data_IF_490231495941
#
_entry.id   IF_490231495941
#
_cell.length_a   1.000
_cell.length_b   1.000
_cell.length_c   1.000
_cell.angle_alpha   90.00
_cell.angle_beta   90.00
_cell.angle_gamma   90.00
#
_symmetry.space_group_name_H-M   'P 1'
#
loop_
_entity.id
_entity.type
_entity.pdbx_description
1 polymer ?
#
# COMPACT_ATOMS: atom_id res chain seq x y z
N UNK A 1 -19.31 -24.33 -5.62
CA UNK A 1 -19.09 -22.98 -6.47
C UNK A 1 -18.55 -22.74 -7.55
N UNK A 2 -19.18 -22.15 -8.69
CA UNK A 2 -18.28 -21.85 -9.75
C UNK A 2 -17.22 -21.39 -9.32
N UNK A 3 -16.34 -21.67 -9.92
CA UNK A 3 -14.65 -20.85 -10.43
C UNK A 3 -14.96 -19.38 -10.46
N UNK A 4 -15.17 -18.51 -9.93
CA UNK A 4 -14.94 -17.18 -9.72
C UNK A 4 -13.44 -16.82 -10.40
N UNK A 5 -13.15 -17.29 -11.75
CA UNK A 5 -12.07 -16.27 -12.53
C UNK A 5 -11.91 -14.92 -11.64
N UNK A 6 -10.94 -14.10 -11.34
CA UNK A 6 -10.68 -12.76 -11.02
C UNK A 6 -10.65 -12.24 -12.81
N UNK A 7 -11.72 -11.19 -13.00
CA UNK A 7 -11.76 -11.21 -14.17
C UNK A 7 -10.37 -10.03 -14.55
N UNK A 8 -9.65 -9.82 -13.22
CA UNK A 8 -8.45 -8.79 -13.66
C UNK A 8 -7.58 -9.09 -13.07
N UNK A 9 -6.16 -9.03 -14.00
CA UNK A 9 -5.07 -9.69 -13.46
C UNK A 9 -4.24 -8.79 -12.44
N UNK A 10 -3.93 -9.62 -11.38
CA UNK A 10 -3.39 -9.42 -9.78
C UNK A 10 -1.89 -10.03 -10.02
N UNK A 11 -1.05 -8.76 -10.07
CA UNK A 11 0.23 -8.52 -9.41
C UNK A 11 0.45 -8.62 -8.30
N UNK A 12 0.42 -9.45 -7.10
CA UNK A 12 0.71 -9.43 -5.81
C UNK A 12 2.33 -10.09 -5.11
N UNK A 13 2.14 -8.67 -3.83
CA UNK A 13 3.84 -8.13 -4.56
C UNK A 13 4.45 -9.15 -2.96
N UNK A 14 5.77 -9.71 -3.13
CA UNK A 14 6.38 -10.31 -1.95
C UNK A 14 7.30 -9.76 -1.54
N UNK A 15 8.37 -9.45 -0.87
CA UNK A 15 9.85 -9.90 -0.45
C UNK A 15 10.46 -11.13 -0.36
N UNK A 16 9.51 -12.44 -0.03
CA UNK A 16 9.76 -13.81 -0.20
C UNK A 16 9.07 -14.50 -0.50
N UNK A 17 9.73 -14.88 -2.49
CA UNK A 17 9.16 -15.90 -3.40
C UNK A 17 9.12 -17.55 -2.80
N UNK A 18 9.99 -17.50 -1.76
CA UNK A 18 9.67 -18.92 -1.06
C UNK A 18 9.02 -19.11 0.06
N UNK A 19 7.94 -17.54 0.30
CA UNK A 19 7.00 -17.84 1.44
C UNK A 19 5.58 -19.09 1.24
N UNK A 20 5.57 -20.17 2.01
CA UNK A 20 4.31 -20.81 1.37
C UNK A 20 3.24 -19.59 1.37
N UNK A 21 3.19 -18.98 2.00
CA UNK A 21 1.90 -18.04 1.84
C UNK A 21 1.80 -17.25 0.74
N UNK A 22 3.05 -16.37 0.34
CA UNK A 22 3.11 -16.25 -1.18
C UNK A 22 2.74 -17.20 -2.10
N UNK A 23 3.49 -18.49 -2.12
CA UNK A 23 2.59 -19.67 -3.11
C UNK A 23 1.80 -19.96 -2.95
N UNK A 24 0.57 -19.51 -1.78
CA UNK A 24 -0.75 -20.60 -1.61
C UNK A 24 -1.18 -18.97 -2.64
N UNK A 25 -1.66 -17.99 -2.06
CA UNK A 25 -2.08 -17.09 -2.81
C UNK A 25 -1.90 -17.02 -4.39
N UNK A 26 -0.83 -17.61 -4.96
CA UNK A 26 -0.82 -18.04 -6.28
C UNK A 26 -1.74 -18.98 -6.77
N UNK A 27 -2.33 -19.74 -6.05
CA UNK A 27 -3.14 -21.16 -6.27
C UNK A 27 -4.53 -20.31 -6.15
N UNK A 28 -4.81 -19.32 -5.55
CA UNK A 28 -6.00 -18.78 -5.53
C UNK A 28 -6.84 -18.65 -7.16
N UNK A 29 -6.01 -18.38 -8.00
CA UNK A 29 -6.23 -18.02 -9.15
C UNK A 29 -5.54 -17.89 -10.40
N UNK A 30 -5.49 -18.44 -11.69
CA UNK A 30 -4.53 -18.27 -12.48
C UNK A 30 -4.21 -17.05 -12.69
N UNK A 31 -4.78 -16.06 -13.01
CA UNK A 31 -4.77 -14.22 -12.89
C UNK A 31 -3.90 -13.61 -11.88
N UNK A 32 -3.33 -14.51 -10.67
CA UNK A 32 -1.82 -14.23 -10.27
C UNK A 32 -0.73 -14.74 -10.56
N UNK A 33 -0.22 -13.14 -10.47
CA UNK A 33 1.11 -13.53 -10.23
C UNK A 33 1.89 -12.60 -8.94
N UNK A 34 2.66 -13.54 -8.64
CA UNK A 34 3.76 -13.03 -7.45
C UNK A 34 4.67 -12.68 -8.33
N UNK A 35 5.12 -11.74 -7.47
CA UNK A 35 6.23 -10.91 -8.28
C UNK A 35 7.13 -10.52 -6.90
N UNK A 36 8.39 -10.29 -6.95
CA UNK A 36 9.25 -10.07 -6.21
C UNK A 36 9.62 -8.29 -6.13
N UNK A 37 9.17 -8.42 -4.61
CA UNK A 37 8.82 -6.48 -4.77
C UNK A 37 9.78 -6.16 -3.27
N UNK A 38 10.92 -5.40 -2.58
CA UNK A 38 11.04 -4.98 -1.67
C UNK A 38 10.43 -3.62 -1.66
N UNK A 39 9.35 -3.04 -0.77
CA UNK A 39 8.89 -1.62 -0.95
C UNK A 39 9.85 -0.96 0.17
N UNK A 40 11.45 -1.40 0.37
CA UNK A 40 12.08 -0.31 0.76
C UNK A 40 12.88 0.09 -0.40
N UNK A 41 12.88 -0.44 -1.74
CA UNK A 41 13.48 -0.10 -2.57
C UNK A 41 12.85 0.40 -3.65
N UNK A 42 13.33 2.04 -4.54
CA UNK A 42 12.47 2.77 -5.52
C UNK A 42 12.03 1.72 -6.90
N UNK A 43 13.18 1.29 -6.92
CA UNK A 43 13.23 0.69 -8.42
C UNK A 43 12.43 -0.49 -8.56
N UNK A 44 12.05 -1.59 -7.23
CA UNK A 44 11.12 -2.43 -7.14
C UNK A 44 9.62 -2.12 -7.11
N UNK A 45 9.58 -1.10 -6.57
CA UNK A 45 7.95 -0.30 -6.23
C UNK A 45 7.75 -0.44 -7.70
N UNK A 46 8.91 1.07 -8.70
CA UNK A 46 8.29 1.10 -9.50
C UNK A 46 7.99 0.52 -10.57
N UNK A 47 9.11 -0.89 -10.63
CA UNK A 47 8.96 -1.74 -11.55
C UNK A 47 7.79 -2.78 -11.82
N UNK A 48 7.79 -2.49 -9.75
CA UNK A 48 6.06 -3.87 -9.43
C UNK A 48 4.75 -2.84 -9.89
N UNK A 49 4.53 -1.08 -9.97
CA UNK A 49 3.66 -0.86 -9.99
C UNK A 49 3.13 -0.41 -11.57
N UNK A 50 4.51 -0.66 -12.45
CA UNK A 50 4.27 -0.46 -13.84
C UNK A 50 3.04 -1.13 -14.81
N UNK A 51 2.87 -0.64 -15.51
CA UNK A 51 1.69 -0.65 -16.40
C UNK A 51 0.11 -1.26 -15.78
N UNK A 52 0.11 -0.56 -14.64
CA UNK A 52 -0.96 -1.08 -13.62
C UNK A 52 -1.83 -0.43 -14.02
N UNK A 53 -3.57 -0.56 -13.99
CA UNK A 53 -4.41 0.45 -13.62
C UNK A 53 -4.41 0.47 -12.10
N UNK A 54 -4.60 0.00 -11.36
CA UNK A 54 -4.97 0.16 -10.06
C UNK A 54 -3.75 -0.09 -9.03
N UNK A 55 -3.40 0.33 -7.81
CA UNK A 55 -2.40 -0.04 -7.13
C UNK A 55 -3.50 0.14 -5.97
N UNK A 56 -3.58 -1.25 -4.68
CA UNK A 56 -3.58 -1.40 -3.88
C UNK A 56 -2.81 -1.00 -2.97
N UNK A 57 -2.34 -0.07 -2.20
CA UNK A 57 -0.78 0.29 -1.25
C UNK A 57 -1.89 -0.12 0.28
N UNK A 58 -1.26 -0.96 0.71
CA UNK A 58 -1.22 -1.89 2.36
C UNK A 58 0.10 -1.51 2.91
N UNK A 59 0.39 -0.79 4.06
CA UNK A 59 1.20 -1.35 4.61
C UNK A 59 1.38 -1.41 6.28
N UNK A 60 2.21 -2.51 6.90
CA UNK A 60 1.89 -3.00 8.09
C UNK A 60 2.60 -1.67 8.97
N UNK A 61 2.08 -1.70 10.00
CA UNK A 61 3.04 -1.42 11.07
C UNK A 61 3.56 -2.60 11.94
N UNK A 62 4.80 -2.84 11.28
CA UNK A 62 5.53 -3.96 12.22
C UNK A 62 5.87 -3.26 13.50
N UNK A 63 5.46 -2.82 14.52
CA UNK A 63 5.79 -3.20 15.64
C UNK A 63 7.17 -2.30 16.23
N UNK A 64 7.80 -1.91 15.56
CA UNK A 64 9.02 -1.66 15.50
C UNK A 64 9.44 -0.05 15.74
N UNK A 65 8.89 0.69 16.87
CA UNK A 65 8.85 2.17 17.61
C UNK A 65 10.56 2.80 17.00
N UNK A 66 11.26 2.16 16.52
CA UNK A 66 12.27 2.84 16.05
C UNK A 66 12.12 3.30 14.88
N UNK A 67 11.66 2.91 13.72
CA UNK A 67 12.24 2.39 12.41
C UNK A 67 10.99 3.60 11.76
N UNK A 68 9.97 4.78 12.53
CA UNK A 68 8.64 5.81 12.26
C UNK A 68 9.33 6.00 11.00
N UNK A 69 10.67 7.06 10.68
CA UNK A 69 11.30 7.41 9.80
C UNK A 69 11.02 6.39 8.45
N UNK A 70 11.39 4.93 8.64
CA UNK A 70 11.35 4.09 7.96
C UNK A 70 10.10 3.57 7.08
N UNK A 71 9.10 3.67 7.68
CA UNK A 71 7.45 3.61 7.45
C UNK A 71 6.69 4.65 6.86
N UNK A 72 7.53 6.00 7.37
CA UNK A 72 6.87 7.33 6.53
C UNK A 72 7.55 7.17 4.98
N UNK A 73 9.01 6.76 4.86
CA UNK A 73 9.76 6.80 3.90
C UNK A 73 8.84 5.96 2.84
N UNK A 74 9.09 4.67 2.88
CA UNK A 74 8.22 3.27 2.33
C UNK A 74 7.02 3.97 1.66
N UNK A 75 6.02 4.81 2.74
CA UNK A 75 4.58 4.42 2.46
C UNK A 75 4.71 5.99 1.30
N UNK A 76 5.64 7.01 1.24
CA UNK A 76 5.82 8.41 0.59
C UNK A 76 6.19 7.54 -0.80
N UNK A 77 7.52 6.66 -0.99
CA UNK A 77 8.09 6.35 -1.75
C UNK A 77 7.03 5.31 -2.70
N UNK A 78 5.96 4.56 -2.61
CA UNK A 78 4.51 4.07 -3.01
C UNK A 78 4.10 5.05 -3.85
N UNK A 79 3.12 6.19 -2.79
CA UNK A 79 2.57 6.60 -3.62
C UNK A 79 3.32 7.59 -4.69
N UNK A 80 4.66 7.68 -4.74
CA UNK A 80 5.79 8.68 -5.56
C UNK A 80 5.93 7.93 -7.30
N UNK A 81 6.21 6.46 -6.85
CA UNK A 81 6.32 5.25 -7.13
C UNK A 81 4.83 5.22 -8.66
N UNK A 82 3.45 5.33 -7.37
CA UNK A 82 2.86 5.43 -8.55
C UNK A 82 2.20 6.73 -9.08
N UNK A 83 2.58 8.18 -8.68
CA UNK A 83 2.19 9.11 -9.43
C UNK A 83 3.30 9.11 -10.69
N UNK A 84 5.03 8.56 -10.66
CA UNK A 84 5.51 8.85 -12.06
C UNK A 84 4.90 7.52 -12.94
N UNK A 85 4.58 6.27 -12.38
CA UNK A 85 3.88 5.72 -13.39
C UNK A 85 2.96 5.87 -14.35
N UNK A 86 2.33 7.46 -13.84
CA UNK A 86 0.54 7.51 -14.09
C UNK A 86 -0.97 6.68 -14.09
N UNK A 87 -0.38 5.87 -13.01
CA UNK A 87 -1.24 4.90 -13.00
C UNK A 87 -2.78 5.51 -12.57
N UNK A 88 -3.54 5.17 -13.45
CA UNK A 88 -5.04 6.01 -12.84
C UNK A 88 -5.71 5.70 -11.39
N UNK A 89 -5.47 5.04 -10.56
CA UNK A 89 -6.25 5.24 -9.52
C UNK A 89 -5.31 4.37 -8.70
N UNK A 90 -5.22 5.03 -7.04
CA UNK A 90 -4.04 4.98 -6.33
C UNK A 90 -5.14 4.41 -4.91
N UNK A 91 -5.24 3.70 -4.64
CA UNK A 91 -5.94 3.09 -3.37
C UNK A 91 -4.99 2.91 -2.27
N UNK A 92 -5.26 3.57 -1.00
CA UNK A 92 -4.27 3.72 0.17
C UNK A 92 -4.91 3.09 1.18
N UNK A 93 -4.81 2.06 2.42
CA UNK A 93 -5.63 2.14 3.49
C UNK A 93 -4.65 2.82 4.53
N UNK A 94 -5.43 3.90 4.86
CA UNK A 94 -5.56 5.14 5.57
C UNK A 94 -6.00 4.55 7.36
N UNK A 95 -5.97 5.35 8.11
CA UNK A 95 -6.88 5.92 8.84
C UNK A 95 -7.42 7.31 9.36
N UNK A 96 -8.08 7.39 10.23
CA UNK A 96 -7.70 9.35 10.38
C UNK A 96 -7.03 9.37 11.78
N UNK A 97 -6.26 10.54 11.97
CA UNK A 97 -5.38 10.91 13.00
C UNK A 97 -6.13 11.32 14.55
N UNK A 98 -6.05 9.83 15.37
CA UNK A 98 -6.31 9.47 16.64
C UNK A 98 -6.75 10.86 17.46
N UNK A 99 -5.38 11.61 17.42
CA UNK A 99 -4.78 12.71 17.91
C UNK A 99 -5.09 14.39 17.65
N UNK A 100 -5.70 14.08 16.42
CA UNK A 100 -5.84 15.23 16.06
C UNK A 100 -7.60 15.44 16.49
N UNK A 101 -8.72 14.55 16.07
CA UNK A 101 -9.66 14.05 16.32
C UNK A 101 -10.04 14.05 18.15
N UNK A 102 -9.20 13.78 19.08
CA UNK A 102 -8.90 13.75 20.47
C UNK A 102 -8.63 14.82 21.31
N UNK A 103 -8.33 16.03 20.25
CA UNK A 103 -7.21 17.01 20.73
C UNK A 103 -6.45 16.65 21.58
N UNK A 104 -5.52 15.60 21.27
CA UNK A 104 -4.23 15.18 21.92
C UNK A 104 -4.33 14.21 23.08
N UNK A 105 -5.60 14.38 23.35
CA UNK A 105 -6.04 12.89 24.15
C UNK A 105 -5.50 11.36 24.11
N UNK A 106 -5.63 11.18 23.10
CA UNK A 106 -5.66 9.19 22.17
C UNK A 106 -4.45 9.66 21.21
N UNK A 107 -3.51 9.13 21.71
CA UNK A 107 -2.23 8.98 21.20
C UNK A 107 -2.05 7.91 20.43
N UNK A 108 -2.03 7.55 19.04
CA UNK A 108 -2.24 6.36 18.32
C UNK A 108 -1.78 6.24 16.93
N UNK A 109 0.13 5.93 17.90
CA UNK A 109 1.04 6.25 16.66
C UNK A 109 0.55 6.13 14.97
N UNK A 110 0.48 4.78 14.42
CA UNK A 110 0.18 3.86 13.34
C UNK A 110 -1.08 4.75 12.64
N UNK A 111 -1.94 5.25 13.65
CA UNK A 111 -3.21 5.87 12.65
C UNK A 111 -2.48 7.54 12.37
N UNK A 112 -1.78 8.10 12.85
CA UNK A 112 -1.48 9.34 13.27
C UNK A 112 -0.50 9.45 11.86
N UNK A 113 0.26 8.25 11.62
CA UNK A 113 1.24 8.03 10.44
C UNK A 113 0.55 7.77 9.37
N UNK A 114 -0.40 7.07 9.51
CA UNK A 114 -1.59 7.03 8.19
C UNK A 114 -2.17 8.18 7.32
N UNK A 115 -2.83 9.23 8.52
CA UNK A 115 -3.01 10.32 8.16
C UNK A 115 -2.19 11.19 7.44
N UNK A 116 -1.01 10.93 8.01
CA UNK A 116 0.15 11.97 7.81
C UNK A 116 0.30 11.76 5.90
N UNK A 117 0.24 10.48 5.39
CA UNK A 117 0.52 9.71 4.45
C UNK A 117 -1.01 10.05 3.50
N UNK A 118 -2.09 9.85 3.87
CA UNK A 118 -3.06 10.17 3.20
C UNK A 118 -2.91 12.25 2.79
N UNK A 119 -2.37 12.79 3.83
CA UNK A 119 -2.34 14.25 3.59
C UNK A 119 -1.20 14.80 2.64
N UNK A 120 0.24 14.11 2.47
CA UNK A 120 1.15 14.06 1.42
C UNK A 120 0.36 13.82 0.08
N UNK A 121 -0.41 12.91 0.03
CA UNK A 121 -0.56 12.26 -1.39
C UNK A 121 -1.64 13.37 -1.76
N UNK A 122 -2.52 13.46 -1.28
CA UNK A 122 -3.95 14.79 -1.23
C UNK A 122 -3.07 16.48 -1.56
N UNK A 123 -1.90 16.25 -0.86
CA UNK A 123 -1.43 17.40 -0.98
C UNK A 123 -0.36 17.89 -2.24
N UNK A 124 0.62 16.75 -2.12
CA UNK A 124 1.80 16.98 -3.26
C UNK A 124 1.65 16.05 -4.48
N UNK A 125 0.59 14.46 -4.30
CA UNK A 125 0.34 14.37 -5.54
C UNK A 125 -1.21 14.24 -5.92
N UNK A 126 -1.74 15.74 -5.89
CA UNK A 126 -2.94 15.69 -6.27
C UNK A 126 -3.55 15.27 -7.68
N UNK A 127 -2.16 14.95 -8.73
CA UNK A 127 -2.49 14.43 -10.02
C UNK A 127 -3.04 12.91 -9.68
N UNK A 128 -2.75 12.19 -8.71
CA UNK A 128 -3.06 10.84 -8.34
C UNK A 128 -4.27 10.91 -7.98
N UNK A 129 -5.29 9.80 -8.60
CA UNK A 129 -6.99 9.77 -8.06
C UNK A 129 -6.54 8.81 -7.19
N UNK A 130 -7.15 9.11 -5.58
CA UNK A 130 -6.76 8.19 -4.39
C UNK A 130 -8.07 8.27 -3.65
N UNK A 131 -8.22 7.07 -3.63
CA UNK A 131 -9.15 6.22 -2.75
C UNK A 131 -8.66 5.87 -1.51
N UNK A 132 -8.72 6.65 -0.32
CA UNK A 132 -9.01 6.01 1.15
C UNK A 132 -9.58 5.34 1.40
N UNK A 133 -8.92 4.12 1.73
CA UNK A 133 -9.75 2.85 2.65
C UNK A 133 -9.67 3.34 4.22
N UNK A 134 -10.33 3.33 5.17
CA UNK A 134 -10.35 2.92 6.10
C UNK A 134 -11.18 1.46 6.97
N UNK A 135 -10.69 0.76 7.11
CA UNK A 135 -10.66 -0.74 7.40
C UNK A 135 -11.21 -0.34 8.76
N UNK A 136 -12.48 -0.92 9.51
CA UNK A 136 -12.56 -1.48 10.82
C UNK A 136 -11.90 -1.88 11.59
N UNK A 137 -11.79 -2.13 12.79
CA UNK A 137 -11.31 -3.72 13.21
C UNK A 137 -12.42 -4.72 13.98
#
# INVERSE_FOLDING_TARGET
MPNSALFHKIRALTYDLTSEKAQAVQHLDENIEIVLCDITKNDDVERASKDSWVVFALTDFRGQLDKREVTIHERIMMADAAALSEIPYYTFSAKEDATEISDGKLIILHCTQKAMIRDYITEKRPQLKSIFIEPDF
#
